data_IF_343981433425
#
_entry.id   IF_343981433425
#
_cell.length_a   1.000
_cell.length_b   1.000
_cell.length_c   1.000
_cell.angle_alpha   90.00
_cell.angle_beta   90.00
_cell.angle_gamma   90.00
#
_symmetry.space_group_name_H-M   'P 1'
#
loop_
_entity.id
_entity.type
_entity.pdbx_description
1 polymer ?
#
# COMPACT_ATOMS: atom_id res chain seq x y z
N UNK A 1 13.61 20.35 18.64
CA UNK A 1 12.80 19.90 17.33
C UNK A 1 13.31 18.48 17.04
N UNK A 2 12.54 17.33 17.04
CA UNK A 2 12.85 16.17 16.74
C UNK A 2 13.17 16.19 14.85
N UNK A 3 13.79 15.20 14.30
CA UNK A 3 13.72 15.87 12.85
C UNK A 3 12.36 15.08 12.48
N UNK A 4 11.44 14.48 12.89
CA UNK A 4 10.57 14.15 12.58
C UNK A 4 9.09 14.88 13.28
N UNK A 5 9.16 15.72 14.14
CA UNK A 5 8.24 16.55 14.28
C UNK A 5 8.32 17.55 12.80
N UNK A 6 9.75 18.16 12.50
CA UNK A 6 10.00 19.08 10.92
C UNK A 6 9.42 18.61 10.22
N UNK A 7 9.63 16.75 9.70
CA UNK A 7 8.90 16.63 8.77
C UNK A 7 7.43 17.02 8.88
N UNK A 8 6.42 16.33 9.70
CA UNK A 8 4.93 16.65 9.81
C UNK A 8 4.56 18.38 9.39
N UNK A 9 5.15 18.96 10.23
CA UNK A 9 5.10 20.30 9.80
C UNK A 9 5.41 20.85 8.51
N UNK A 10 6.13 20.08 7.91
CA UNK A 10 6.32 20.30 6.67
C UNK A 10 5.71 20.04 5.51
N UNK A 11 5.01 18.89 5.86
CA UNK A 11 3.90 18.06 5.16
C UNK A 11 2.17 18.90 5.61
N UNK A 12 2.56 19.40 6.68
CA UNK A 12 0.86 20.14 7.03
C UNK A 12 0.89 21.38 6.10
N UNK A 13 2.38 22.09 6.24
CA UNK A 13 2.66 23.41 5.32
C UNK A 13 1.96 23.06 3.93
N UNK A 14 2.99 21.82 3.49
CA UNK A 14 2.27 21.73 1.94
C UNK A 14 1.14 21.36 1.73
N UNK A 15 0.22 20.47 3.10
CA UNK A 15 -1.55 20.86 2.86
C UNK A 15 -1.81 22.13 2.68
N UNK A 16 -1.59 22.66 3.72
CA UNK A 16 -2.07 24.53 3.78
C UNK A 16 -1.95 25.10 2.51
N UNK A 17 -1.38 25.07 1.68
CA UNK A 17 -0.29 25.26 0.48
C UNK A 17 -1.19 25.11 -0.57
N UNK A 18 -2.02 23.64 -1.02
CA UNK A 18 -2.64 23.06 -2.12
C UNK A 18 -3.75 23.88 -2.40
N UNK A 19 -4.03 23.89 -3.85
CA UNK A 19 -5.13 25.16 -4.41
C UNK A 19 -6.48 24.12 -4.25
N UNK A 20 -7.20 24.84 -3.58
CA UNK A 20 -8.56 24.19 -2.98
C UNK A 20 -8.83 23.53 -4.28
N UNK A 21 -8.80 23.77 -5.81
CA UNK A 21 -9.83 22.62 -6.51
C UNK A 21 -8.84 21.13 -6.57
N UNK A 22 -7.27 21.27 -6.21
CA UNK A 22 -6.33 20.51 -6.19
C UNK A 22 -6.87 19.32 -4.67
N UNK A 23 -7.54 19.68 -3.93
CA UNK A 23 -8.16 19.22 -2.52
C UNK A 23 -9.50 18.11 -3.40
N UNK A 24 -9.41 17.16 -2.35
CA UNK A 24 -10.25 15.94 -2.12
C UNK A 24 -12.13 16.58 -2.50
N UNK A 25 -13.09 16.03 -2.95
CA UNK A 25 -14.15 16.82 -3.24
C UNK A 25 -14.97 15.56 -2.47
N UNK A 26 -15.31 15.40 -1.08
CA UNK A 26 -16.63 14.84 -0.74
C UNK A 26 -17.78 14.67 -1.53
N UNK A 27 -17.96 13.19 -2.03
CA UNK A 27 -19.51 13.36 -2.90
C UNK A 27 -20.24 11.93 -2.01
N UNK A 28 -21.73 12.33 -1.41
CA UNK A 28 -22.47 11.61 -1.06
C UNK A 28 -23.50 11.29 -1.93
N UNK A 29 -24.33 9.92 -2.65
CA UNK A 29 -24.66 9.71 -3.01
C UNK A 29 -26.06 8.38 -2.84
N UNK A 30 -27.04 8.41 -2.99
CA UNK A 30 -27.92 7.44 -2.45
C UNK A 30 -26.97 6.15 -3.29
N UNK A 31 -26.77 6.10 -4.57
CA UNK A 31 -25.99 4.77 -5.52
C UNK A 31 -24.74 4.36 -4.40
N UNK A 32 -24.04 5.55 -3.75
CA UNK A 32 -22.70 5.54 -3.26
C UNK A 32 -23.11 4.47 -2.00
N UNK A 33 -24.13 4.51 -1.38
CA UNK A 33 -24.60 4.35 -0.02
C UNK A 33 -24.81 3.15 0.25
N UNK A 34 -25.86 2.85 -1.20
CA UNK A 34 -26.05 1.22 -1.15
C UNK A 34 -24.66 0.22 -1.73
N UNK A 35 -23.61 1.04 -2.53
CA UNK A 35 -22.72 0.34 -3.10
C UNK A 35 -21.94 -0.09 -1.48
N UNK A 36 -21.55 0.58 -0.61
CA UNK A 36 -20.76 0.61 0.37
C UNK A 36 -21.70 -0.12 1.47
N UNK A 37 -22.85 -0.08 1.35
CA UNK A 37 -23.62 -1.23 2.24
C UNK A 37 -23.03 -2.83 1.92
N UNK A 38 -23.00 -3.23 0.78
CA UNK A 38 -22.50 -4.58 -0.12
C UNK A 38 -21.48 -4.75 0.25
N UNK A 39 -20.40 -4.04 0.71
CA UNK A 39 -18.90 -4.05 1.02
C UNK A 39 -19.07 -4.48 2.94
N UNK A 40 -17.75 -5.48 3.44
CA UNK A 40 -18.06 -5.97 4.70
C UNK A 40 -17.32 -4.42 5.23
N UNK A 41 -17.94 -4.20 6.75
CA UNK A 41 -17.55 -3.17 7.82
C UNK A 41 -16.15 -2.45 7.60
N UNK A 42 -15.42 -3.27 7.61
CA UNK A 42 -13.61 -3.00 7.51
C UNK A 42 -13.48 -2.39 6.26
N UNK A 43 -14.15 -2.73 4.85
CA UNK A 43 -13.44 -2.46 3.65
C UNK A 43 -14.76 -1.28 3.23
N UNK A 44 -15.46 -0.98 4.19
CA UNK A 44 -16.59 0.35 3.50
C UNK A 44 -15.55 1.40 3.48
N UNK A 45 -14.95 2.05 2.20
CA UNK A 45 -14.20 3.15 2.23
C UNK A 45 -15.35 4.11 1.11
N UNK A 46 -15.35 5.37 1.49
CA UNK A 46 -15.87 6.64 1.20
C UNK A 46 -15.20 6.97 -0.24
N UNK A 47 -15.28 7.00 -1.32
CA UNK A 47 -14.10 7.28 -2.01
C UNK A 47 -14.32 8.76 -2.35
N UNK A 48 -12.92 9.40 -2.20
CA UNK A 48 -12.72 10.51 -2.51
C UNK A 48 -12.61 11.30 -4.17
N UNK A 49 -13.64 12.70 -4.85
CA UNK A 49 -13.04 12.21 -6.17
C UNK A 49 -11.93 13.74 -5.82
N UNK A 50 -11.24 13.56 -6.77
CA UNK A 50 -10.47 14.42 -7.03
C UNK A 50 -10.55 15.34 -8.88
N UNK A 51 -9.69 16.59 -8.28
CA UNK A 51 -10.40 17.16 -10.00
C UNK A 51 -9.18 16.28 -11.46
N UNK A 52 -7.99 16.06 -10.57
CA UNK A 52 -6.75 15.18 -11.87
C UNK A 52 -6.18 14.19 -10.87
N UNK A 53 -6.30 13.10 -11.64
CA UNK A 53 -5.55 12.49 -11.36
C UNK A 53 -3.84 12.24 -10.54
N UNK A 54 -3.21 13.48 -11.28
CA UNK A 54 -1.54 14.57 -10.18
C UNK A 54 -2.22 14.34 -9.00
N UNK A 55 -3.94 15.46 -8.50
CA UNK A 55 -3.80 15.68 -7.46
C UNK A 55 -4.20 14.42 -6.35
N UNK A 56 -4.94 13.17 -6.96
CA UNK A 56 -5.07 12.15 -6.49
C UNK A 56 -4.01 11.74 -5.93
N UNK A 57 -2.49 11.10 -7.26
CA UNK A 57 -1.30 10.73 -6.55
C UNK A 57 -0.78 11.50 -5.52
N UNK A 58 -0.72 13.09 -5.58
CA UNK A 58 0.09 13.95 -4.44
C UNK A 58 -0.67 13.69 -2.95
N UNK A 59 -2.09 13.67 -3.02
CA UNK A 59 -2.90 13.13 -1.65
C UNK A 59 -2.79 11.76 -1.26
N UNK A 60 -1.92 10.65 -2.10
CA UNK A 60 -2.04 9.43 -1.70
C UNK A 60 -0.46 9.59 -0.98
N UNK A 61 0.76 10.17 -1.76
CA UNK A 61 1.63 10.61 -1.32
C UNK A 61 2.01 11.38 0.36
N UNK A 62 1.44 11.83 0.12
CA UNK A 62 1.16 12.97 1.26
C UNK A 62 0.73 11.95 2.56
N UNK A 63 -0.83 11.12 2.39
CA UNK A 63 -1.06 10.15 3.44
C UNK A 63 0.00 9.24 3.59
N UNK A 64 0.33 8.60 2.61
CA UNK A 64 1.80 7.56 2.80
C UNK A 64 2.96 8.02 4.10
N UNK A 65 3.40 9.60 3.32
CA UNK A 65 4.34 10.02 4.19
C UNK A 65 3.79 10.06 5.57
N UNK A 66 2.63 10.78 5.87
CA UNK A 66 2.63 10.63 7.76
C UNK A 66 1.77 9.01 8.09
N UNK A 67 1.70 8.25 7.13
CA UNK A 67 1.17 6.93 7.56
C UNK A 67 3.10 6.50 7.90
N UNK A 68 3.60 6.63 7.17
CA UNK A 68 5.27 6.11 7.47
C UNK A 68 5.95 7.21 8.63
N UNK A 69 5.37 7.94 9.05
CA UNK A 69 5.94 8.74 9.88
C UNK A 69 5.24 9.21 11.26
N UNK A 70 3.78 7.79 11.28
CA UNK A 70 3.04 7.97 12.13
C UNK A 70 3.60 7.15 13.27
N UNK A 71 3.35 7.77 14.69
CA UNK A 71 4.23 6.95 15.72
C UNK A 71 3.55 5.50 16.13
N UNK A 72 2.58 5.09 15.33
CA UNK A 72 2.16 4.01 15.64
C UNK A 72 3.05 3.45 14.27
N UNK A 73 3.03 3.45 13.43
CA UNK A 73 4.40 2.82 12.24
C UNK A 73 5.31 3.05 12.84
N UNK A 74 5.96 4.10 13.76
CA UNK A 74 7.30 3.93 14.44
C UNK A 74 7.34 2.82 15.53
N UNK A 75 6.43 2.55 15.91
CA UNK A 75 6.33 1.57 17.50
C UNK A 75 6.30 0.02 16.61
N UNK A 76 5.30 -0.04 15.48
CA UNK A 76 5.63 -1.33 14.94
C UNK A 76 6.92 -1.64 14.13
N UNK A 77 7.22 -1.07 13.50
CA UNK A 77 8.70 -0.92 13.11
C UNK A 77 10.46 -1.14 14.23
N UNK A 78 9.84 -0.75 15.11
CA UNK A 78 10.80 -0.23 16.21
C UNK A 78 10.53 -1.77 17.09
N UNK A 79 9.59 -2.30 16.95
CA UNK A 79 9.32 -3.47 18.17
C UNK A 79 8.55 -2.93 19.01
N UNK A 80 8.08 -1.95 19.29
CA UNK A 80 8.36 -1.30 20.80
C UNK A 80 6.49 -0.80 20.74
N UNK A 81 5.37 -1.10 19.59
CA UNK A 81 3.85 -1.12 19.64
C UNK A 81 3.10 -2.27 20.28
N UNK A 82 1.86 -2.30 20.79
CA UNK A 82 0.86 -3.35 20.64
C UNK A 82 0.66 -3.12 19.45
N UNK A 83 0.40 -4.63 18.75
CA UNK A 83 -0.34 -4.79 17.15
C UNK A 83 -1.88 -4.75 17.48
N UNK A 84 -2.51 -3.97 18.24
CA UNK A 84 -3.67 -3.49 17.99
C UNK A 84 -4.24 -3.05 16.41
N UNK A 85 -5.15 -3.57 16.10
CA UNK A 85 -5.46 -3.93 14.70
C UNK A 85 -5.43 -2.82 14.07
N UNK A 86 -3.79 -2.50 12.94
CA UNK A 86 -3.43 -1.58 12.20
C UNK A 86 -3.97 -0.94 11.31
N UNK A 87 -5.27 -1.09 11.21
CA UNK A 87 -6.29 -0.97 10.40
C UNK A 87 -7.14 0.87 11.25
N UNK A 88 -6.89 1.00 12.12
CA UNK A 88 -7.04 2.05 12.75
C UNK A 88 -6.04 2.89 12.50
N UNK A 89 -5.23 3.25 11.92
CA UNK A 89 -4.35 4.40 11.23
C UNK A 89 -5.31 4.77 10.07
N UNK A 90 -5.46 6.72 10.44
CA UNK A 90 -6.35 7.52 9.82
C UNK A 90 -5.94 7.38 8.07
N UNK A 91 -4.30 7.59 8.24
CA UNK A 91 -3.56 7.80 6.90
C UNK A 91 -3.69 6.50 6.15
N UNK A 92 -3.77 5.08 6.36
CA UNK A 92 -4.26 3.86 5.64
C UNK A 92 -5.51 4.01 4.97
N UNK A 93 -6.55 4.41 6.11
CA UNK A 93 -7.68 4.46 5.78
C UNK A 93 -8.22 6.08 4.76
N UNK A 94 -7.08 7.15 4.31
CA UNK A 94 -7.09 8.04 3.82
C UNK A 94 -6.69 7.85 2.29
N UNK A 95 -5.79 7.01 2.37
CA UNK A 95 -4.90 6.19 0.74
C UNK A 95 -5.74 5.27 0.03
N UNK A 96 -6.64 4.77 1.23
CA UNK A 96 -8.11 3.15 0.42
C UNK A 96 -9.18 4.13 0.01
N UNK A 97 -9.47 5.59 0.56
CA UNK A 97 -10.42 6.35 -0.13
C UNK A 97 -10.03 7.01 -1.15
N UNK A 98 -8.54 7.19 -1.39
CA UNK A 98 -8.21 7.86 -2.54
C UNK A 98 -8.39 6.74 -3.90
N UNK A 99 -7.91 5.46 -3.63
CA UNK A 99 -7.51 3.75 -4.27
C UNK A 99 -9.51 3.90 -4.98
N UNK A 100 -10.23 3.63 -4.02
CA UNK A 100 -11.80 3.97 -4.14
C UNK A 100 -12.58 4.85 -5.33
N UNK A 101 -11.78 6.05 -5.18
CA UNK A 101 -12.06 7.08 -5.80
C UNK A 101 -11.70 7.20 -7.00
N UNK A 102 -10.44 6.55 -7.33
CA UNK A 102 -10.21 7.03 -8.73
C UNK A 102 -10.76 6.32 -9.90
N UNK A 103 -10.83 6.79 -11.06
CA UNK A 103 -11.29 6.78 -12.17
C UNK A 103 -9.98 6.89 -13.41
N UNK A 104 -10.40 5.98 -14.21
CA UNK A 104 -9.01 5.24 -14.88
C UNK A 104 -7.85 6.54 -15.15
N UNK A 105 -6.64 6.13 -14.87
CA UNK A 105 -5.69 7.34 -15.49
C UNK A 105 -5.95 6.90 -16.86
N UNK A 106 -5.87 8.50 -17.54
CA UNK A 106 -5.60 8.72 -18.49
C UNK A 106 -4.68 9.65 -18.97
N UNK A 107 -3.46 9.36 -17.94
CA UNK A 107 -2.39 10.72 -17.93
C UNK A 107 -0.72 10.12 -17.62
N UNK A 108 0.26 10.22 -18.40
CA UNK A 108 1.15 9.57 -18.23
C UNK A 108 2.44 10.23 -17.44
N UNK A 109 2.17 10.31 -16.61
CA UNK A 109 2.70 11.31 -15.30
C UNK A 109 3.56 10.23 -14.45
N UNK A 110 4.82 10.16 -14.06
CA UNK A 110 5.49 9.42 -13.26
C UNK A 110 5.74 9.58 -12.13
N UNK A 111 4.64 9.29 -11.16
CA UNK A 111 4.22 9.64 -9.69
C UNK A 111 4.97 7.88 -9.09
N UNK A 112 5.38 8.56 -8.47
CA UNK A 112 5.76 7.31 -6.99
C UNK A 112 4.64 6.46 -6.95
N UNK A 113 4.46 5.35 -7.66
CA UNK A 113 3.36 4.61 -8.33
C UNK A 113 2.20 4.06 -6.90
N UNK A 114 1.21 4.22 -7.04
CA UNK A 114 0.21 4.00 -5.89
C UNK A 114 -0.13 1.95 -5.68
N UNK A 115 0.85 2.10 -6.84
CA UNK A 115 0.66 0.38 -6.15
C UNK A 115 1.94 -0.33 -4.91
N UNK A 116 2.80 0.67 -5.53
CA UNK A 116 4.01 0.67 -4.19
C UNK A 116 3.22 0.96 -2.70
N UNK A 117 2.55 2.28 -2.98
CA UNK A 117 2.14 3.06 -1.60
C UNK A 117 0.96 2.04 -1.36
N UNK A 118 -0.07 1.43 -1.56
CA UNK A 118 -0.69 0.30 -1.41
C UNK A 118 -0.02 -0.78 -1.30
N UNK A 119 1.04 -1.64 -1.54
CA UNK A 119 1.80 -2.61 -1.58
C UNK A 119 2.23 -2.24 -0.07
N UNK A 120 3.47 -1.20 -0.21
CA UNK A 120 4.43 -0.70 1.31
C UNK A 120 3.38 -0.39 2.47
N UNK A 121 2.72 0.28 1.84
CA UNK A 121 2.05 1.21 3.26
C UNK A 121 0.81 0.62 3.73
N UNK A 122 0.06 0.01 3.16
CA UNK A 122 -0.85 -0.75 3.29
C UNK A 122 -1.27 -2.05 3.44
N UNK A 123 -0.35 -3.07 2.50
CA UNK A 123 -1.04 -4.80 2.17
C UNK A 123 0.27 -4.92 3.53
N UNK A 124 1.11 -4.36 3.51
CA UNK A 124 2.37 -4.93 4.47
C UNK A 124 2.10 -4.72 6.12
N UNK A 125 1.33 -4.50 5.96
CA UNK A 125 0.75 -3.64 7.25
C UNK A 125 -0.80 -4.11 7.76
N UNK A 126 -1.18 -4.57 6.52
CA UNK A 126 -2.70 -4.78 6.85
C UNK A 126 -3.15 -6.48 7.47
N UNK A 127 -3.62 -6.03 8.87
CA UNK A 127 -4.22 -7.85 9.26
C UNK A 127 -5.62 -7.89 8.76
N UNK A 128 -6.57 -7.03 8.16
CA UNK A 128 -7.32 -7.45 7.92
C UNK A 128 -7.90 -7.94 6.59
N UNK A 129 -8.13 -9.37 6.29
CA UNK A 129 -8.11 -10.04 5.21
C UNK A 129 -9.82 -9.34 4.10
N UNK A 130 -10.22 -8.85 5.06
CA UNK A 130 -11.52 -8.23 3.55
C UNK A 130 -11.14 -7.05 3.02
N UNK A 131 -9.36 -6.54 3.94
CA UNK A 131 -9.25 -5.25 2.86
C UNK A 131 -8.20 -5.94 2.03
N UNK A 132 -7.56 -6.63 2.16
CA UNK A 132 -6.57 -7.55 1.06
C UNK A 132 -7.82 -7.98 0.06
N UNK A 133 -8.74 -8.72 0.15
CA UNK A 133 -9.49 -9.04 -0.73
C UNK A 133 -10.47 -7.50 -1.26
N UNK A 134 -10.31 -6.68 -0.56
CA UNK A 134 -10.90 -5.70 -1.75
C UNK A 134 -9.70 -4.81 -2.32
N UNK A 135 -8.41 -4.22 -2.16
CA UNK A 135 -7.52 -3.91 -2.96
C UNK A 135 -6.93 -4.88 -4.46
N UNK A 136 -7.41 -6.67 -3.86
CA UNK A 136 -7.19 -7.62 -5.11
C UNK A 136 -8.15 -7.21 -5.75
N UNK A 137 -9.45 -6.77 -5.89
CA UNK A 137 -10.54 -6.48 -6.97
C UNK A 137 -10.29 -5.54 -7.52
N UNK A 138 -9.11 -4.43 -6.63
CA UNK A 138 -8.63 -2.88 -7.71
C UNK A 138 -7.20 -3.37 -7.94
N UNK A 139 -6.71 -4.48 -7.93
CA UNK A 139 -5.66 -5.04 -8.84
C UNK A 139 -5.37 -4.36 -9.98
N UNK A 140 -6.11 -4.63 -11.47
CA UNK A 140 -5.89 -4.55 -12.45
C UNK A 140 -6.04 -2.83 -12.60
N UNK A 141 -6.41 -2.05 -11.88
CA UNK A 141 -7.49 -0.51 -11.80
C UNK A 141 -5.36 -0.43 -11.26
N UNK A 142 -5.16 -0.71 -10.51
CA UNK A 142 -3.36 -0.19 -9.70
C UNK A 142 -2.41 -0.62 -10.67
N UNK A 143 -2.17 -1.82 -11.10
CA UNK A 143 -1.15 -2.14 -12.62
C UNK A 143 -1.53 -1.27 -13.68
N UNK A 144 -2.89 -0.72 -14.03
CA UNK A 144 -3.25 0.17 -15.33
C UNK A 144 -2.61 1.58 -14.95
N UNK A 145 -2.46 1.62 -13.48
CA UNK A 145 -2.30 3.45 -12.89
C UNK A 145 -0.80 3.72 -12.45
N UNK A 146 -0.48 2.96 -12.33
CA UNK A 146 0.93 2.71 -11.79
C UNK A 146 1.93 2.69 -13.78
N UNK A 147 2.85 3.30 -13.45
CA UNK A 147 4.43 3.36 -14.05
C UNK A 147 4.92 2.18 -14.32
N UNK A 148 5.61 1.60 -15.37
CA UNK A 148 6.64 0.46 -15.28
C UNK A 148 7.75 0.91 -14.50
N UNK A 149 8.37 2.43 -14.74
CA UNK A 149 9.46 2.64 -14.40
C UNK A 149 9.74 3.18 -12.90
N UNK A 150 8.31 3.82 -12.11
CA UNK A 150 8.61 3.91 -11.00
C UNK A 150 8.31 3.56 -9.72
N UNK A 151 8.04 1.83 -10.12
CA UNK A 151 7.75 1.02 -8.99
C UNK A 151 9.26 0.35 -9.00
N UNK A 152 9.17 0.09 -7.40
CA UNK A 152 10.70 -0.38 -6.63
C UNK A 152 9.78 -2.04 -6.73
N UNK A 153 8.59 -2.33 -7.04
CA UNK A 153 7.46 -3.20 -6.93
C UNK A 153 6.99 -3.72 -7.81
N UNK A 154 7.62 -4.82 -9.30
CA UNK A 154 7.26 -4.96 -10.42
C UNK A 154 5.32 -5.19 -10.36
N UNK A 155 4.69 -4.47 -10.96
CA UNK A 155 3.57 -5.03 -11.26
C UNK A 155 3.14 -6.38 -11.59
N UNK A 156 4.02 -6.97 -12.00
CA UNK A 156 3.68 -8.84 -12.13
C UNK A 156 3.74 -9.47 -10.63
N UNK A 157 4.61 -8.60 -10.13
CA UNK A 157 4.62 -9.53 -8.56
C UNK A 157 3.23 -8.85 -7.89
N UNK A 158 3.03 -7.79 -8.22
CA UNK A 158 1.63 -7.06 -6.92
C UNK A 158 0.50 -8.40 -6.79
N UNK A 159 -0.05 -8.74 -7.40
CA UNK A 159 -0.78 -10.04 -7.56
C UNK A 159 -0.53 -11.07 -6.27
N UNK A 160 1.25 -11.10 -6.46
CA UNK A 160 1.21 -12.80 -6.09
C UNK A 160 1.29 -12.24 -4.53
N UNK A 161 2.01 -10.91 -4.17
CA UNK A 161 2.25 -10.25 -2.75
C UNK A 161 1.40 -10.30 -1.94
N UNK A 162 -0.03 -10.05 -3.05
CA UNK A 162 -1.65 -10.09 -2.29
C UNK A 162 -1.85 -11.51 -2.16
N UNK A 163 -1.83 -12.18 -2.96
CA UNK A 163 -2.22 -14.22 -2.32
C UNK A 163 -1.18 -14.51 -1.17
N UNK A 164 0.22 -14.42 -1.48
CA UNK A 164 1.27 -14.44 -0.24
C UNK A 164 0.59 -14.27 1.04
N UNK A 165 0.17 -12.49 0.97
CA UNK A 165 -0.09 -11.84 2.38
C UNK A 165 -1.45 -12.41 3.09
N UNK A 166 -2.56 -12.93 1.99
CA UNK A 166 -3.45 -13.65 2.25
C UNK A 166 -3.39 -14.90 2.69
N UNK A 167 -2.69 -16.06 1.83
CA UNK A 167 -2.43 -17.30 2.87
C UNK A 167 -1.47 -17.20 4.06
N UNK A 168 -0.53 -15.92 4.56
CA UNK A 168 0.10 -15.78 5.67
C UNK A 168 -1.20 -15.30 7.03
N UNK A 169 -1.76 -14.60 6.43
CA UNK A 169 -2.89 -13.88 7.53
C UNK A 169 -4.16 -14.97 7.58
N UNK A 170 -3.80 -15.99 6.87
CA UNK A 170 -4.67 -17.13 7.05
C UNK A 170 -3.81 -17.96 7.68
N UNK A 171 -2.92 -18.36 8.20
CA UNK A 171 -1.92 -18.98 8.78
C UNK A 171 -2.02 -17.97 10.35
N UNK A 172 -2.68 -17.04 10.29
CA UNK A 172 -2.51 -15.86 11.67
C UNK A 172 -0.83 -15.69 11.58
N UNK A 173 0.08 -14.93 10.63
CA UNK A 173 0.90 -14.12 10.52
C UNK A 173 0.68 -13.18 9.52
N UNK A 174 1.27 -11.82 9.71
CA UNK A 174 1.61 -10.45 9.30
C UNK A 174 3.27 -10.65 8.88
N UNK A 175 3.10 -10.13 7.52
CA UNK A 175 4.60 -10.40 7.21
C UNK A 175 4.87 -9.06 6.38
N UNK A 176 6.04 -7.88 6.27
CA UNK A 176 6.27 -7.30 5.40
C UNK A 176 7.75 -7.30 4.97
N UNK A 177 7.30 -7.59 3.45
CA UNK A 177 8.70 -8.41 1.94
C UNK A 177 9.18 -7.07 2.37
N UNK A 178 10.84 -7.65 2.31
CA UNK A 178 11.63 -6.13 1.45
C UNK A 178 12.38 -6.77 0.72
N UNK A 179 12.69 -6.47 -0.14
CA UNK A 179 13.14 -6.79 -1.40
C UNK A 179 14.75 -6.13 -0.97
N UNK A 180 15.74 -7.06 -1.49
CA UNK A 180 17.27 -6.27 -0.91
C UNK A 180 18.30 -5.99 -1.94
N UNK A 181 19.23 -5.10 -2.08
CA UNK A 181 19.73 -4.54 -3.08
C UNK A 181 20.83 -5.42 -4.07
N UNK A 182 21.10 -6.50 -3.59
CA UNK A 182 22.09 -7.17 -4.12
C UNK A 182 21.60 -7.50 -5.87
N UNK A 183 20.90 -7.58 -6.05
CA UNK A 183 20.68 -7.68 -7.67
C UNK A 183 20.00 -6.78 -8.56
N UNK A 184 20.52 -5.68 -7.90
CA UNK A 184 20.84 -4.63 -8.90
C UNK A 184 21.58 -3.64 -9.62
N UNK A 185 22.77 -5.58 -10.28
CA UNK A 185 23.57 -4.80 -11.66
C UNK A 185 21.99 -4.79 -12.45
N UNK A 186 21.97 -3.79 -13.08
CA UNK A 186 21.33 -3.26 -14.03
C UNK A 186 21.90 -3.83 -15.27
N UNK A 187 21.72 -4.95 -15.16
CA UNK A 187 21.28 -5.99 -16.44
C UNK A 187 20.21 -5.97 -16.86
N UNK A 188 19.99 -5.43 -18.11
CA UNK A 188 19.02 -5.01 -19.19
C UNK A 188 17.57 -6.25 -18.69
N UNK A 189 16.41 -5.81 -18.58
CA UNK A 189 15.12 -6.66 -17.93
C UNK A 189 14.99 -8.11 -18.64
N UNK A 190 15.19 -8.88 -17.14
CA UNK A 190 14.91 -9.96 -17.59
C UNK A 190 15.18 -11.12 -16.55
N UNK A 191 16.58 -10.94 -15.87
CA UNK A 191 17.26 -12.44 -15.21
C UNK A 191 18.36 -11.30 -13.58
N UNK A 192 17.44 -10.71 -12.95
CA UNK A 192 18.03 -10.55 -11.39
C UNK A 192 17.35 -11.73 -10.68
N UNK A 193 18.31 -12.13 -10.11
CA UNK A 193 17.61 -13.12 -8.70
C UNK A 193 17.32 -12.18 -7.68
N UNK A 194 15.82 -11.83 -7.03
CA UNK A 194 15.67 -11.28 -6.37
C UNK A 194 15.79 -11.91 -4.98
N UNK A 195 16.71 -11.66 -3.91
CA UNK A 195 16.02 -12.24 -2.72
C UNK A 195 15.36 -11.36 -1.97
N UNK A 196 14.30 -11.98 -1.50
CA UNK A 196 12.85 -11.58 -0.77
C UNK A 196 13.04 -11.69 0.50
N UNK A 197 13.65 -11.33 1.66
CA UNK A 197 13.10 -11.28 3.00
C UNK A 197 12.13 -10.93 3.86
N UNK A 198 11.79 -11.91 4.22
CA UNK A 198 10.41 -11.81 5.20
C UNK A 198 10.85 -11.57 6.87
N UNK A 199 10.12 -10.25 6.94
CA UNK A 199 10.12 -10.45 8.62
C UNK A 199 8.97 -10.25 8.97
N UNK A 200 8.08 -10.80 9.96
CA UNK A 200 6.98 -10.61 10.26
C UNK A 200 6.64 -11.14 12.06
N UNK A 201 5.39 -11.09 11.86
CA UNK A 201 4.75 -11.55 13.28
C UNK A 201 3.83 -12.24 12.99
N UNK A 202 4.29 -13.37 14.18
CA UNK A 202 2.74 -14.29 14.34
C UNK A 202 2.27 -13.71 15.34
N UNK A 203 0.90 -13.76 14.74
CA UNK A 203 -0.01 -13.13 15.15
C UNK A 203 -0.67 -13.82 16.59
N UNK A 204 -1.13 -15.14 16.71
CA UNK A 204 -1.15 -16.15 17.66
C UNK A 204 -0.16 -15.90 18.95
N UNK A 205 1.08 -16.41 18.25
CA UNK A 205 2.48 -15.78 19.54
C UNK A 205 3.33 -14.81 19.83
N UNK A 206 2.73 -13.55 19.01
CA UNK A 206 3.03 -12.31 19.37
C UNK A 206 4.75 -12.30 19.32
N UNK A 207 5.05 -13.24 18.13
CA UNK A 207 6.63 -13.44 18.31
C UNK A 207 7.16 -13.20 16.58
N UNK A 208 8.34 -11.96 16.61
CA UNK A 208 8.64 -11.77 15.27
C UNK A 208 9.54 -12.64 14.90
N UNK A 209 9.44 -12.77 13.66
CA UNK A 209 10.16 -13.94 12.97
C UNK A 209 11.05 -12.84 11.62
N UNK A 210 12.03 -13.58 11.30
CA UNK A 210 12.50 -13.46 9.89
C UNK A 210 12.86 -14.53 9.12
N UNK A 211 12.98 -14.81 8.10
CA UNK A 211 12.63 -15.75 6.92
C UNK A 211 13.17 -15.39 5.69
N UNK A 212 14.19 -16.30 4.77
CA UNK A 212 14.15 -15.56 3.25
C UNK A 212 13.19 -16.62 2.48
N UNK A 213 12.61 -16.34 1.23
CA UNK A 213 12.11 -16.92 0.55
C UNK A 213 13.00 -17.56 0.01
N UNK A 214 12.85 -18.96 -0.62
CA UNK A 214 14.09 -19.47 -1.28
C UNK A 214 13.61 -19.15 -3.18
N UNK A 215 14.63 -18.67 -3.43
CA UNK A 215 15.25 -18.33 -4.53
C UNK A 215 14.22 -18.52 -5.72
N UNK A 216 13.71 -19.87 -5.85
CA UNK A 216 12.70 -21.12 -6.82
C UNK A 216 11.48 -20.58 -6.54
N UNK A 217 11.14 -19.97 -5.40
CA UNK A 217 9.48 -19.86 -5.39
C UNK A 217 8.81 -18.47 -5.75
N UNK A 218 9.66 -17.32 -5.86
CA UNK A 218 9.31 -16.45 -6.93
C UNK A 218 9.41 -16.33 -8.40
N UNK A 219 10.46 -17.25 -8.87
CA UNK A 219 10.22 -17.99 -10.14
C UNK A 219 9.18 -18.69 -10.51
N UNK A 220 9.14 -19.83 -10.05
CA UNK A 220 7.95 -20.95 -9.85
C UNK A 220 6.67 -19.68 -10.09
N UNK A 221 6.15 -19.34 -9.05
CA UNK A 221 4.86 -18.31 -8.53
C UNK A 221 4.62 -17.74 -10.35
N UNK A 222 5.49 -16.92 -10.77
CA UNK A 222 5.87 -16.19 -11.80
C UNK A 222 5.42 -17.08 -12.89
N UNK A 223 5.84 -18.06 -13.61
CA UNK A 223 5.53 -19.07 -14.28
C UNK A 223 4.28 -19.65 -13.90
N UNK A 224 3.50 -19.69 -12.99
CA UNK A 224 2.40 -20.24 -12.80
C UNK A 224 1.16 -19.44 -13.19
N UNK A 225 1.34 -18.31 -13.28
CA UNK A 225 0.48 -17.21 -13.38
C UNK A 225 0.01 -17.05 -14.86
N UNK A 226 0.20 -17.61 -15.89
CA UNK A 226 0.03 -17.48 -17.87
C UNK A 226 -0.69 -18.04 -17.92
#
# INVERSE_FOLDING_TARGET
>A
MSALAVLRDDLDSWQDSVDMNERPVYTKTATLKMWLDLEPPSARFEPLSFQSYHAAMNYAQYAAAHALCSQHSLDVLTGKGEYDDSYTDEWIHLILRVVAGLRSANDEENYLGLMWIVGQVVVLRCTDSHIIAWIQKKASLLENTTPDWSCVLPKHLFGLLLAMQKDLLAQGRAVMHIFTEDAWEVKTVGQGERQVLRVGLDLTTRKGFVDLLPENSMVAMAKGAT
#
